data_IF_241551310163
#
_entry.id   IF_241551310163
#
_cell.length_a   1.000
_cell.length_b   1.000
_cell.length_c   1.000
_cell.angle_alpha   90.00
_cell.angle_beta   90.00
_cell.angle_gamma   90.00
#
_symmetry.space_group_name_H-M   'P 1'
#
loop_
_entity.id
_entity.type
_entity.pdbx_description
1 polymer ?
#
# COMPACT_ATOMS: atom_id res chain seq x y z
N UNK A 1 -2.11 -1.12 -2.13
CA UNK A 1 -3.08 -2.35 -2.88
C UNK A 1 -1.84 -2.92 -4.43
N UNK A 2 -1.43 -2.40 -4.54
CA UNK A 2 -0.39 -2.99 -6.04
C UNK A 2 0.28 -3.81 -5.15
N UNK A 3 1.20 -3.57 -3.75
CA UNK A 3 2.12 -4.57 -3.33
C UNK A 3 1.86 -6.10 -3.14
N UNK A 4 0.89 -6.40 -2.89
CA UNK A 4 -0.06 -7.28 -2.78
C UNK A 4 0.21 -8.35 -3.84
N UNK A 5 -0.26 -7.38 -5.30
CA UNK A 5 -0.46 -7.63 -6.30
C UNK A 5 0.85 -8.53 -7.00
N UNK A 6 2.10 -7.70 -6.71
CA UNK A 6 3.56 -7.61 -7.17
C UNK A 6 3.76 -8.50 -6.37
N UNK A 7 3.80 -9.11 -5.26
CA UNK A 7 4.23 -9.54 -4.48
C UNK A 7 3.57 -11.11 -5.33
N UNK A 8 2.59 -11.29 -5.17
CA UNK A 8 2.08 -12.63 -5.85
C UNK A 8 2.77 -12.67 -7.41
N UNK A 9 2.52 -12.06 -7.73
CA UNK A 9 3.15 -12.29 -9.59
C UNK A 9 5.26 -12.89 -9.27
N UNK A 10 5.35 -12.05 -7.87
CA UNK A 10 7.29 -12.49 -7.74
C UNK A 10 7.24 -14.01 -7.37
N UNK A 11 6.25 -14.17 -6.05
CA UNK A 11 6.15 -15.97 -5.78
C UNK A 11 5.78 -16.88 -6.91
N UNK A 12 4.83 -16.27 -7.74
CA UNK A 12 4.46 -17.26 -8.55
C UNK A 12 5.76 -17.52 -9.61
N UNK A 13 6.41 -16.80 -10.38
CA UNK A 13 7.40 -16.53 -11.45
C UNK A 13 8.72 -17.49 -10.60
N UNK A 14 8.81 -17.21 -9.45
CA UNK A 14 9.56 -18.49 -8.58
C UNK A 14 9.39 -19.48 -8.35
N UNK A 15 8.04 -20.01 -8.07
CA UNK A 15 7.50 -20.94 -7.79
C UNK A 15 7.37 -22.01 -9.55
N UNK A 16 7.40 -21.40 -10.40
CA UNK A 16 7.33 -21.90 -11.50
C UNK A 16 8.94 -22.01 -12.09
N UNK A 17 9.91 -21.06 -11.92
CA UNK A 17 11.44 -21.21 -12.33
C UNK A 17 12.04 -22.52 -11.08
N UNK A 18 11.81 -22.42 -9.66
CA UNK A 18 11.96 -23.99 -9.07
C UNK A 18 11.52 -24.77 -9.18
N UNK A 19 9.97 -24.97 -9.11
CA UNK A 19 9.88 -26.37 -9.97
C UNK A 19 10.24 -26.93 -10.98
N UNK A 20 10.52 -25.52 -12.44
CA UNK A 20 11.26 -26.20 -13.62
C UNK A 20 12.68 -26.50 -13.41
N UNK A 21 13.17 -26.51 -12.47
CA UNK A 21 14.77 -26.78 -11.89
C UNK A 21 14.59 -28.04 -11.22
N UNK A 22 13.86 -28.10 -10.40
CA UNK A 22 13.41 -29.22 -9.63
C UNK A 22 13.18 -30.17 -10.72
N UNK A 23 12.62 -30.39 -11.61
CA UNK A 23 11.55 -31.53 -12.85
C UNK A 23 13.17 -31.86 -13.44
N UNK A 24 13.76 -30.76 -13.65
CA UNK A 24 15.42 -31.37 -14.49
C UNK A 24 16.25 -31.98 -13.97
N UNK A 25 16.44 -31.89 -12.54
CA UNK A 25 17.40 -32.71 -11.59
C UNK A 25 16.87 -34.15 -11.55
N UNK A 26 15.18 -33.80 -10.99
CA UNK A 26 14.91 -35.04 -10.57
C UNK A 26 14.42 -35.93 -11.80
N UNK A 27 14.29 -35.66 -13.16
CA UNK A 27 14.78 -36.33 -14.28
C UNK A 27 16.23 -36.98 -14.59
N UNK A 28 17.11 -36.03 -14.29
CA UNK A 28 18.50 -36.85 -14.44
C UNK A 28 18.78 -37.43 -13.69
N UNK A 29 18.58 -37.32 -12.23
CA UNK A 29 18.65 -38.46 -11.03
C UNK A 29 18.12 -39.33 -11.45
N UNK A 30 16.88 -39.94 -11.69
CA UNK A 30 15.89 -41.15 -12.31
C UNK A 30 16.55 -41.50 -13.25
N UNK A 31 16.78 -40.62 -14.57
CA UNK A 31 18.04 -41.65 -15.44
C UNK A 31 19.34 -41.77 -15.06
N UNK A 32 20.27 -41.22 -14.26
CA UNK A 32 21.31 -41.64 -13.23
C UNK A 32 20.96 -43.02 -12.71
N UNK A 33 19.96 -43.22 -11.97
CA UNK A 33 19.77 -44.23 -10.83
C UNK A 33 19.34 -45.68 -11.39
N UNK A 34 18.45 -45.64 -12.49
CA UNK A 34 17.88 -46.23 -13.77
C UNK A 34 19.37 -47.32 -14.33
N UNK A 35 20.05 -46.23 -14.99
CA UNK A 35 21.05 -46.60 -15.69
C UNK A 35 22.15 -47.49 -15.13
N UNK A 36 22.19 -46.84 -13.48
CA UNK A 36 22.98 -47.45 -12.95
C UNK A 36 22.90 -48.84 -12.36
N UNK A 37 21.78 -49.11 -12.29
CA UNK A 37 21.13 -50.17 -11.71
C UNK A 37 21.40 -51.24 -13.14
N UNK A 38 21.02 -50.95 -14.34
CA UNK A 38 21.12 -51.55 -15.35
C UNK A 38 22.72 -51.97 -14.93
N UNK A 39 23.61 -50.99 -15.32
CA UNK A 39 25.30 -51.50 -15.82
C UNK A 39 25.65 -52.21 -14.26
N UNK A 40 25.05 -52.18 -13.30
CA UNK A 40 25.85 -53.11 -12.00
C UNK A 40 25.23 -54.12 -12.22
N UNK A 41 23.68 -54.42 -12.84
CA UNK A 41 23.19 -56.15 -12.86
C UNK A 41 24.00 -56.81 -13.93
N UNK A 42 23.99 -56.19 -15.56
CA UNK A 42 25.41 -56.59 -16.17
C UNK A 42 26.19 -57.00 -15.61
N UNK A 43 26.95 -56.38 -14.74
CA UNK A 43 28.48 -56.24 -14.46
C UNK A 43 28.23 -57.51 -13.25
N UNK A 44 27.64 -57.46 -12.42
CA UNK A 44 27.28 -58.00 -11.53
C UNK A 44 27.25 -59.57 -11.07
N UNK A 45 26.82 -59.77 -12.61
CA UNK A 45 25.80 -61.26 -13.18
C UNK A 45 27.01 -61.66 -14.43
N UNK A 46 27.86 -61.95 -14.34
CA UNK A 46 28.75 -62.81 -15.54
C UNK A 46 27.91 -63.94 -16.34
N UNK A 47 26.49 -64.12 -16.14
CA UNK A 47 25.81 -65.03 -17.08
C UNK A 47 24.66 -64.31 -17.20
N UNK A 48 24.34 -63.18 -17.59
CA UNK A 48 23.27 -62.67 -17.69
C UNK A 48 23.29 -61.98 -18.88
N UNK A 49 23.02 -62.86 -20.26
CA UNK A 49 22.96 -62.13 -21.46
C UNK A 49 22.26 -61.04 -21.81
N UNK A 50 23.04 -60.44 -22.72
CA UNK A 50 22.79 -58.92 -22.72
C UNK A 50 21.11 -58.84 -23.49
N UNK A 51 20.76 -59.71 -24.07
CA UNK A 51 19.16 -59.74 -25.00
C UNK A 51 17.91 -60.25 -23.81
N UNK A 52 19.19 -60.92 -23.10
CA UNK A 52 18.00 -61.82 -21.97
C UNK A 52 17.68 -60.29 -20.79
N UNK A 53 18.76 -59.03 -20.29
CA UNK A 53 18.59 -57.91 -19.49
C UNK A 53 17.18 -56.92 -20.82
N UNK A 54 17.70 -57.28 -21.81
CA UNK A 54 16.87 -56.09 -22.71
C UNK A 54 15.38 -56.35 -22.61
N UNK A 55 14.80 -57.83 -22.98
CA UNK A 55 13.96 -58.17 -22.90
C UNK A 55 12.93 -57.85 -21.57
N UNK A 56 13.27 -58.38 -20.36
CA UNK A 56 13.30 -57.79 -18.73
C UNK A 56 13.16 -56.39 -18.91
N UNK A 57 13.99 -55.25 -19.33
CA UNK A 57 13.87 -53.90 -19.47
C UNK A 57 12.63 -53.72 -20.60
N UNK A 58 12.58 -54.17 -21.49
CA UNK A 58 11.21 -53.58 -22.47
C UNK A 58 10.03 -54.49 -22.30
N UNK A 59 9.85 -55.18 -21.18
CA UNK A 59 8.48 -55.96 -20.77
C UNK A 59 8.31 -55.03 -19.33
N UNK A 60 8.83 -53.70 -18.96
CA UNK A 60 8.68 -54.00 -17.31
C UNK A 60 8.09 -51.97 -17.70
N UNK A 61 6.72 -52.35 -16.71
CA UNK A 61 5.96 -50.90 -17.32
C UNK A 61 6.00 -49.69 -16.46
N UNK A 62 7.46 -50.00 -15.60
CA UNK A 62 7.72 -48.59 -15.04
C UNK A 62 8.64 -47.75 -15.98
N UNK A 63 9.25 -48.45 -17.05
CA UNK A 63 9.78 -47.74 -17.75
C UNK A 63 9.30 -46.52 -18.77
N UNK A 64 10.13 -45.38 -18.93
CA UNK A 64 9.86 -44.49 -19.61
C UNK A 64 9.79 -44.79 -21.19
N UNK A 65 8.87 -44.57 -21.53
CA UNK A 65 8.59 -45.17 -23.17
C UNK A 65 9.57 -44.57 -24.50
N UNK A 66 10.50 -44.28 -24.22
CA UNK A 66 11.21 -43.40 -25.19
C UNK A 66 12.95 -43.42 -24.43
N UNK A 67 13.12 -44.20 -23.22
CA UNK A 67 14.27 -44.43 -22.73
C UNK A 67 15.41 -45.57 -23.54
N UNK A 68 16.58 -44.60 -23.67
CA UNK A 68 17.75 -45.29 -24.26
C UNK A 68 18.80 -45.58 -23.15
N UNK A 69 19.48 -46.72 -23.09
CA UNK A 69 20.96 -47.43 -22.33
C UNK A 69 22.07 -47.48 -23.10
N UNK A 70 22.59 -46.83 -23.02
CA UNK A 70 24.45 -47.89 -23.92
C UNK A 70 25.42 -47.69 -22.98
N UNK A 71 26.19 -48.71 -22.77
CA UNK A 71 26.73 -48.89 -22.05
C UNK A 71 28.49 -49.50 -22.71
N UNK A 72 29.07 -48.64 -22.72
CA UNK A 72 30.42 -49.03 -23.29
C UNK A 72 31.48 -49.03 -22.06
N UNK A 73 32.69 -50.34 -22.75
CA UNK A 73 34.15 -50.54 -22.29
C UNK A 73 34.82 -49.65 -22.30
N UNK A 74 35.97 -49.67 -21.58
CA UNK A 74 36.88 -48.77 -22.28
C UNK A 74 37.92 -48.50 -23.41
N UNK A 75 37.51 -49.69 -23.89
CA UNK A 75 37.88 -49.31 -25.75
C UNK A 75 36.88 -48.84 -26.47
N UNK A 76 35.72 -48.55 -25.95
CA UNK A 76 34.77 -47.85 -26.77
C UNK A 76 33.98 -49.33 -27.50
N UNK A 77 33.95 -50.25 -27.10
CA UNK A 77 33.46 -51.48 -27.07
C UNK A 77 31.65 -51.38 -26.72
N UNK A 78 30.75 -51.54 -27.38
CA UNK A 78 29.25 -51.59 -27.31
C UNK A 78 29.12 -52.53 -26.23
N UNK A 79 28.90 -52.58 -25.15
CA UNK A 79 28.56 -54.22 -24.12
C UNK A 79 26.84 -53.84 -23.91
N UNK A 80 26.42 -52.93 -23.90
CA UNK A 80 24.94 -53.29 -23.61
C UNK A 80 24.43 -52.35 -24.70
N UNK A 81 23.25 -51.99 -25.59
CA UNK A 81 22.63 -51.16 -26.12
C UNK A 81 20.83 -51.51 -26.27
N UNK A 82 20.32 -50.92 -25.03
CA UNK A 82 18.69 -50.05 -25.76
C UNK A 82 18.55 -49.65 -27.09
N UNK A 83 19.22 -49.04 -27.51
CA UNK A 83 19.27 -48.32 -28.26
C UNK A 83 18.64 -49.17 -30.03
N UNK A 84 17.89 -49.58 -30.03
CA UNK A 84 17.55 -50.85 -31.47
C UNK A 84 17.51 -49.81 -33.14
N UNK A 85 17.83 -48.30 -32.88
CA UNK A 85 17.39 -48.05 -33.86
C UNK A 85 19.37 -46.93 -33.84
N UNK A 86 19.97 -46.83 -33.53
CA UNK A 86 20.99 -45.52 -33.15
C UNK A 86 20.86 -44.73 -33.36
N UNK A 87 19.41 -44.56 -32.84
CA UNK A 87 18.80 -42.92 -32.53
C UNK A 87 19.78 -41.68 -31.74
N UNK A 88 20.77 -42.45 -30.42
CA UNK A 88 21.66 -41.54 -29.90
C UNK A 88 23.09 -41.85 -30.59
N UNK A 89 23.50 -40.69 -31.27
CA UNK A 89 25.07 -40.20 -32.02
C UNK A 89 25.71 -40.04 -30.84
N UNK A 90 26.88 -41.05 -30.27
CA UNK A 90 28.00 -40.65 -29.81
C UNK A 90 29.19 -40.30 -30.45
N UNK A 91 29.76 -39.19 -30.07
CA UNK A 91 30.99 -38.51 -30.49
C UNK A 91 32.18 -38.98 -29.35
N UNK A 92 33.14 -39.50 -30.07
CA UNK A 92 34.54 -39.47 -29.53
C UNK A 92 34.88 -38.22 -28.01
N UNK A 93 34.90 -37.19 -28.85
CA UNK A 93 35.02 -35.89 -27.96
C UNK A 93 33.87 -35.92 -26.98
N UNK A 94 32.72 -36.12 -26.81
CA UNK A 94 31.48 -36.84 -25.26
C UNK A 94 32.30 -37.88 -24.76
N UNK A 95 32.80 -39.39 -25.11
CA UNK A 95 33.09 -39.92 -24.44
C UNK A 95 34.13 -39.93 -24.08
N UNK A 96 35.79 -38.72 -24.24
CA UNK A 96 36.55 -38.36 -23.63
C UNK A 96 35.99 -37.19 -22.72
N UNK A 97 34.95 -36.40 -22.93
CA UNK A 97 34.52 -35.43 -21.72
C UNK A 97 34.06 -36.13 -20.54
N UNK A 98 33.56 -37.36 -20.98
CA UNK A 98 32.86 -38.24 -20.05
C UNK A 98 33.74 -38.80 -18.68
N UNK A 99 34.42 -39.30 -19.82
CA UNK A 99 36.04 -40.00 -18.98
C UNK A 99 36.93 -39.14 -17.92
N UNK A 100 37.01 -37.83 -18.43
CA UNK A 100 37.49 -36.77 -17.99
C UNK A 100 37.07 -36.19 -16.51
N UNK A 101 35.55 -35.54 -16.77
CA UNK A 101 34.82 -34.77 -15.87
C UNK A 101 34.03 -36.15 -15.32
N UNK A 102 33.88 -37.21 -15.45
CA UNK A 102 32.99 -37.76 -14.73
C UNK A 102 31.40 -37.95 -14.68
N UNK A 103 31.27 -36.94 -14.99
CA UNK A 103 29.37 -37.21 -15.39
C UNK A 103 29.75 -35.64 -17.21
N UNK A 104 28.47 -35.92 -17.60
CA UNK A 104 28.36 -34.87 -18.71
C UNK A 104 26.62 -35.03 -19.24
N UNK A 105 26.32 -34.01 -19.03
CA UNK A 105 24.71 -33.62 -19.50
C UNK A 105 24.14 -32.51 -20.46
N UNK A 106 24.01 -33.14 -21.68
CA UNK A 106 23.74 -32.73 -23.02
C UNK A 106 22.38 -33.19 -23.83
N UNK A 107 21.91 -32.00 -24.63
CA UNK A 107 20.49 -32.40 -25.22
C UNK A 107 20.56 -32.93 -26.47
N UNK A 108 20.25 -33.78 -27.10
CA UNK A 108 20.17 -34.57 -28.39
C UNK A 108 18.78 -34.66 -29.04
N UNK A 109 18.03 -33.43 -29.29
CA UNK A 109 16.67 -33.43 -29.40
C UNK A 109 16.13 -34.74 -30.95
N UNK A 110 15.00 -35.34 -29.67
CA UNK A 110 14.40 -35.23 -28.75
C UNK A 110 14.67 -35.36 -27.36
N UNK A 111 15.90 -35.95 -26.93
CA UNK A 111 16.31 -36.75 -25.98
C UNK A 111 17.42 -35.38 -25.04
N UNK A 112 17.54 -35.76 -23.89
CA UNK A 112 17.98 -35.37 -23.02
C UNK A 112 18.74 -36.09 -22.69
N UNK A 113 20.22 -36.56 -21.94
CA UNK A 113 21.30 -36.87 -22.50
C UNK A 113 22.36 -36.84 -21.19
N UNK A 114 22.41 -37.81 -20.13
CA UNK A 114 23.32 -37.92 -19.48
C UNK A 114 24.57 -39.33 -19.69
N UNK A 115 25.56 -38.46 -19.96
CA UNK A 115 26.99 -39.30 -19.17
C UNK A 115 27.81 -39.53 -18.64
N UNK A 116 27.53 -40.65 -17.57
CA UNK A 116 28.84 -40.50 -16.55
C UNK A 116 29.87 -42.23 -16.75
N UNK A 117 30.55 -42.07 -15.63
CA UNK A 117 31.41 -42.82 -15.50
C UNK A 117 31.01 -43.61 -14.61
N UNK A 118 30.78 -45.10 -14.83
CA UNK A 118 30.58 -46.31 -13.84
C UNK A 118 31.21 -47.14 -13.48
N UNK A 119 32.44 -47.02 -12.19
CA UNK A 119 33.11 -48.08 -11.81
C UNK A 119 32.94 -48.82 -10.67
N UNK A 120 33.10 -50.62 -10.91
CA UNK A 120 32.74 -51.90 -10.04
C UNK A 120 33.93 -52.60 -10.18
N UNK A 121 34.21 -52.87 -9.42
CA UNK A 121 35.42 -54.00 -8.45
C UNK A 121 36.74 -52.99 -9.09
N UNK A 122 36.94 -53.58 -10.57
CA UNK A 122 38.55 -53.34 -11.10
C UNK A 122 37.94 -52.23 -12.87
N UNK A 123 37.20 -52.61 -13.16
CA UNK A 123 36.81 -52.17 -14.56
C UNK A 123 36.15 -50.58 -14.16
N UNK A 124 35.89 -49.42 -15.66
CA UNK A 124 35.61 -48.53 -15.41
C UNK A 124 34.57 -48.41 -17.05
N UNK A 125 33.42 -48.23 -17.05
CA UNK A 125 32.54 -48.15 -17.53
C UNK A 125 32.24 -46.66 -17.92
N UNK A 126 31.77 -46.57 -19.32
CA UNK A 126 31.12 -45.56 -19.33
C UNK A 126 29.51 -45.70 -19.99
N UNK A 127 28.96 -45.15 -18.97
CA UNK A 127 26.93 -45.26 -19.48
C UNK A 127 26.72 -44.02 -19.77
N UNK A 128 25.75 -44.34 -20.76
CA UNK A 128 25.41 -43.26 -21.53
C UNK A 128 23.19 -43.48 -21.20
N UNK A 129 22.77 -42.75 -20.84
CA UNK A 129 21.29 -42.38 -20.38
C UNK A 129 20.90 -41.87 -21.31
N UNK A 130 19.65 -42.00 -22.64
CA UNK A 130 19.10 -40.83 -23.06
C UNK A 130 17.48 -41.29 -22.86
N UNK A 131 16.55 -39.83 -22.70
CA UNK A 131 15.30 -40.02 -22.48
C UNK A 131 14.27 -38.77 -22.59
N UNK A 132 13.00 -38.98 -23.14
CA UNK A 132 11.87 -38.22 -22.68
C UNK A 132 11.39 -37.98 -21.29
N UNK A 133 11.34 -36.46 -21.22
CA UNK A 133 10.44 -35.97 -20.14
C UNK A 133 8.72 -35.47 -20.42
N UNK A 134 8.21 -36.31 -21.35
CA UNK A 134 6.76 -35.86 -21.48
C UNK A 134 5.75 -35.66 -20.45
N UNK A 135 5.93 -36.50 -19.42
CA UNK A 135 5.26 -36.60 -18.13
C UNK A 135 5.43 -35.30 -17.30
N UNK A 136 6.57 -35.05 -17.03
CA UNK A 136 7.28 -33.36 -16.61
C UNK A 136 6.78 -32.30 -17.18
N UNK A 137 6.96 -32.76 -18.64
CA UNK A 137 6.59 -30.98 -19.28
C UNK A 137 5.15 -31.10 -19.49
N UNK A 138 4.43 -31.74 -19.41
CA UNK A 138 2.79 -31.70 -19.05
C UNK A 138 2.88 -31.42 -17.48
N UNK A 139 3.34 -31.70 -16.36
CA UNK A 139 3.15 -31.09 -14.96
C UNK A 139 3.52 -29.74 -15.09
N UNK A 140 4.83 -29.45 -15.71
CA UNK A 140 4.93 -27.92 -15.69
C UNK A 140 3.69 -26.97 -16.43
N UNK A 141 3.43 -27.53 -17.59
CA UNK A 141 2.33 -26.75 -18.25
C UNK A 141 1.45 -26.55 -17.56
N UNK A 142 0.74 -27.71 -16.83
CA UNK A 142 -0.67 -27.87 -15.55
C UNK A 142 -0.17 -27.05 -14.68
N UNK A 143 1.24 -26.87 -13.93
CA UNK A 143 1.73 -25.84 -13.00
C UNK A 143 1.60 -24.43 -13.48
N UNK A 144 1.68 -24.22 -14.49
CA UNK A 144 1.86 -22.50 -15.58
C UNK A 144 0.31 -22.65 -15.41
N UNK A 145 -0.21 -23.07 -15.40
CA UNK A 145 -1.82 -22.94 -15.67
C UNK A 145 -2.46 -22.50 -14.68
N UNK A 146 -2.55 -22.90 -13.67
CA UNK A 146 -3.07 -22.79 -12.08
C UNK A 146 -2.34 -21.84 -11.64
N UNK A 147 -1.07 -21.53 -11.60
CA UNK A 147 -0.61 -20.17 -11.40
C UNK A 147 -0.94 -19.67 -12.07
N UNK A 148 -1.50 -19.43 -13.51
CA UNK A 148 -2.03 -17.82 -13.85
C UNK A 148 -3.47 -17.71 -13.44
N UNK A 149 -4.36 -18.76 -13.43
CA UNK A 149 -5.80 -19.06 -12.91
C UNK A 149 -5.89 -18.05 -11.04
N UNK A 150 -4.99 -18.66 -10.51
CA UNK A 150 -4.07 -18.06 -9.14
C UNK A 150 -3.86 -16.63 -9.14
N UNK A 151 -2.78 -16.12 -10.21
CA UNK A 151 -2.97 -15.11 -10.10
C UNK A 151 -4.34 -14.16 -10.67
N UNK A 152 -4.74 -14.42 -11.71
CA UNK A 152 -6.11 -13.89 -11.78
C UNK A 152 -6.84 -13.73 -10.77
N UNK A 153 -6.93 -14.49 -10.48
CA UNK A 153 -8.69 -14.66 -9.02
C UNK A 153 -7.76 -13.67 -7.88
N UNK A 154 -6.71 -14.01 -7.65
CA UNK A 154 -6.11 -12.88 -6.35
C UNK A 154 -5.97 -11.50 -6.75
N UNK A 155 -5.70 -11.44 -8.42
CA UNK A 155 -6.11 -9.69 -8.83
C UNK A 155 -7.46 -8.99 -8.60
N UNK A 156 -8.27 -9.78 -8.40
CA UNK A 156 -9.70 -9.85 -8.87
C UNK A 156 -10.01 -9.46 -7.21
N UNK A 157 -9.66 -10.23 -6.29
CA UNK A 157 -9.91 -10.04 -4.94
C UNK A 157 -9.29 -9.03 -4.46
N UNK A 158 -8.03 -8.86 -4.25
CA UNK A 158 -7.28 -7.49 -4.11
C UNK A 158 -8.01 -6.43 -4.65
N UNK A 159 -8.73 -6.05 -6.24
CA UNK A 159 -9.19 -5.66 -6.92
C UNK A 159 -10.74 -4.89 -5.99
N UNK A 160 -11.43 -6.05 -5.52
CA UNK A 160 -12.56 -5.94 -4.81
C UNK A 160 -12.15 -5.37 -3.55
N UNK A 161 -11.17 -6.11 -2.30
CA UNK A 161 -11.19 -5.40 -1.56
C UNK A 161 -10.38 -4.24 -1.27
N UNK A 162 -9.97 -3.42 -1.78
CA UNK A 162 -9.35 -2.55 -1.92
C UNK A 162 -10.07 -1.18 -2.59
N UNK A 163 -11.23 -1.82 -3.47
CA UNK A 163 -12.32 -0.81 -3.64
C UNK A 163 -12.78 -0.88 -2.28
N UNK A 164 -13.20 -1.75 -1.82
CA UNK A 164 -14.35 -1.90 -0.32
C UNK A 164 -13.88 -0.99 0.92
N UNK A 165 -12.51 -1.39 0.75
CA UNK A 165 -11.60 -1.13 2.13
C UNK A 165 -11.73 0.36 2.09
N UNK A 166 -11.33 1.27 0.98
CA UNK A 166 -10.55 2.41 0.63
C UNK A 166 -12.14 3.57 0.64
N UNK A 167 -13.57 2.81 0.14
CA UNK A 167 -14.72 3.43 0.00
C UNK A 167 -14.98 3.80 1.76
N UNK A 168 -14.71 2.74 2.84
CA UNK A 168 -14.98 2.63 3.56
C UNK A 168 -14.08 3.69 4.78
N UNK A 169 -12.72 3.67 4.25
CA UNK A 169 -11.78 4.32 5.20
C UNK A 169 -11.92 5.96 4.57
N UNK A 170 -12.06 6.23 3.45
CA UNK A 170 -12.77 7.72 3.33
C UNK A 170 -13.55 8.49 3.79
N UNK A 171 -14.79 7.48 3.88
CA UNK A 171 -16.18 7.81 3.86
C UNK A 171 -16.30 8.94 5.28
N UNK A 172 -15.36 9.01 6.60
CA UNK A 172 -15.17 9.27 7.41
C UNK A 172 -14.66 11.34 7.13
N UNK A 173 -13.89 11.01 6.52
CA UNK A 173 -13.01 12.46 5.96
C UNK A 173 -14.24 13.10 5.32
N UNK A 174 -15.25 12.71 4.08
CA UNK A 174 -16.05 12.68 3.61
C UNK A 174 -17.75 13.69 4.24
N UNK A 175 -17.66 13.09 5.83
CA UNK A 175 -18.27 13.36 6.58
C UNK A 175 -17.66 14.34 7.28
N UNK A 176 -16.57 14.83 7.68
CA UNK A 176 -15.92 16.09 8.29
C UNK A 176 -16.28 17.27 7.42
N UNK A 177 -16.10 16.69 5.90
CA UNK A 177 -16.26 17.84 4.99
C UNK A 177 -17.37 18.27 4.69
N UNK A 178 -18.64 17.54 4.32
CA UNK A 178 -19.74 17.92 4.64
C UNK A 178 -20.22 18.25 5.96
N UNK A 179 -20.10 18.66 6.84
CA UNK A 179 -20.33 18.82 8.06
C UNK A 179 -19.54 20.26 8.59
N UNK A 180 -18.58 20.64 7.79
CA UNK A 180 -17.66 21.89 7.18
C UNK A 180 -18.71 22.61 6.93
N UNK A 181 -18.86 22.16 5.69
CA UNK A 181 -19.79 22.86 4.35
C UNK A 181 -20.89 23.39 4.91
N UNK A 182 -21.67 22.90 6.04
CA UNK A 182 -23.07 22.78 6.20
C UNK A 182 -22.58 24.31 7.72
N UNK A 183 -21.61 24.79 8.07
CA UNK A 183 -21.61 25.61 8.56
C UNK A 183 -21.90 26.87 8.09
N UNK A 184 -22.49 27.40 8.66
CA UNK A 184 -22.86 29.42 8.50
C UNK A 184 -22.82 30.28 9.52
N UNK A 185 -23.02 31.28 9.36
CA UNK A 185 -23.04 32.34 10.19
C UNK A 185 -24.06 31.89 11.61
N UNK A 186 -25.10 31.29 11.07
CA UNK A 186 -26.18 31.13 11.39
C UNK A 186 -26.37 30.01 12.06
N UNK A 187 -24.85 29.61 11.91
CA UNK A 187 -24.89 27.63 12.48
C UNK A 187 -23.97 27.55 13.12
N UNK A 188 -23.22 28.53 13.90
CA UNK A 188 -21.78 27.97 14.48
C UNK A 188 -22.45 26.96 15.93
N UNK A 189 -23.33 26.80 16.24
CA UNK A 189 -23.47 25.68 17.22
C UNK A 189 -23.21 24.34 16.78
N UNK A 190 -23.10 23.85 15.30
CA UNK A 190 -22.80 22.91 15.17
C UNK A 190 -21.33 22.38 15.29
N UNK A 191 -21.42 20.66 15.54
CA UNK A 191 -20.09 20.53 15.90
C UNK A 191 -19.85 19.28 15.42
N UNK A 192 -18.73 18.79 15.04
CA UNK A 192 -17.95 17.86 14.25
C UNK A 192 -18.48 16.86 15.08
N UNK A 193 -18.80 15.74 14.45
CA UNK A 193 -18.38 13.95 15.19
C UNK A 193 -16.96 14.02 14.91
N UNK A 194 -16.34 13.22 16.26
CA UNK A 194 -15.28 12.84 16.20
C UNK A 194 -15.04 11.62 16.17
N UNK A 195 -16.01 11.21 15.82
CA UNK A 195 -15.95 9.50 15.57
C UNK A 195 -15.35 8.52 16.43
N UNK A 196 -14.51 7.78 16.06
CA UNK A 196 -13.58 6.80 17.45
C UNK A 196 -12.68 7.73 18.18
N UNK A 197 -12.47 9.09 18.34
CA UNK A 197 -11.96 10.14 19.33
C UNK A 197 -10.24 10.01 19.32
N UNK A 198 -10.16 9.00 18.74
CA UNK A 198 -8.48 8.34 19.12
C UNK A 198 -7.93 8.45 17.77
N UNK A 199 -7.99 8.24 16.79
CA UNK A 199 -7.33 8.85 15.16
C UNK A 199 -7.15 9.94 14.82
N UNK A 200 -6.62 10.02 13.93
CA UNK A 200 -5.91 11.40 13.06
C UNK A 200 -7.40 12.36 12.56
N UNK A 201 -8.14 11.45 12.18
CA UNK A 201 -9.65 12.14 11.52
C UNK A 201 -10.41 12.81 12.83
N UNK A 202 -9.70 12.02 14.16
CA UNK A 202 -10.49 12.90 15.21
C UNK A 202 -10.00 13.93 15.77
N UNK A 203 -8.88 13.71 15.38
CA UNK A 203 -7.92 15.08 16.28
C UNK A 203 -8.18 16.04 15.09
N UNK A 204 -8.17 16.07 13.37
CA UNK A 204 -8.79 17.04 13.04
C UNK A 204 -10.44 17.75 13.42
N UNK A 205 -11.01 16.83 13.87
CA UNK A 205 -12.99 16.95 14.32
C UNK A 205 -12.79 18.07 14.79
N UNK A 206 -11.76 17.33 16.15
CA UNK A 206 -11.54 18.47 17.85
C UNK A 206 -10.91 20.03 16.82
N UNK A 207 -10.34 19.75 15.90
CA UNK A 207 -9.04 21.18 15.94
C UNK A 207 -10.57 21.93 15.30
N UNK A 208 -11.19 21.65 14.20
CA UNK A 208 -12.49 22.40 13.85
C UNK A 208 -13.16 22.90 14.93
N UNK A 209 -13.62 21.90 15.96
CA UNK A 209 -14.96 21.96 16.77
C UNK A 209 -14.00 23.33 17.54
N UNK A 210 -12.93 23.05 18.07
CA UNK A 210 -12.31 24.56 18.82
C UNK A 210 -12.06 26.01 17.90
N UNK A 211 -11.95 25.85 17.12
CA UNK A 211 -11.95 26.88 15.86
C UNK A 211 -13.45 27.43 15.41
N UNK A 212 -14.69 26.43 15.56
CA UNK A 212 -15.76 26.72 16.25
C UNK A 212 -15.92 27.46 17.14
N UNK A 213 -15.94 27.29 18.32
CA UNK A 213 -16.24 27.79 19.87
C UNK A 213 -15.24 29.06 19.47
N UNK A 214 -14.16 29.45 19.25
CA UNK A 214 -13.66 30.56 19.08
C UNK A 214 -14.54 31.25 18.34
N UNK A 215 -15.00 31.23 16.98
CA UNK A 215 -15.87 31.88 16.68
C UNK A 215 -17.27 32.28 17.36
N UNK A 216 -17.95 31.35 17.63
CA UNK A 216 -19.23 31.04 18.44
C UNK A 216 -19.23 32.37 19.42
N UNK A 217 -17.87 32.58 20.09
CA UNK A 217 -17.57 33.31 21.21
C UNK A 217 -17.24 34.86 20.41
N UNK A 218 -16.67 34.24 19.74
CA UNK A 218 -15.80 36.24 19.05
C UNK A 218 -17.97 36.93 18.68
N UNK A 219 -18.25 35.77 18.03
CA UNK A 219 -19.94 36.78 17.43
C UNK A 219 -20.75 36.86 18.54
N UNK A 220 -21.11 36.11 19.31
CA UNK A 220 -21.54 36.76 20.35
C UNK A 220 -21.12 37.77 21.35
N UNK A 221 -19.50 38.19 21.31
CA UNK A 221 -19.39 39.17 21.63
C UNK A 221 -19.69 40.41 21.06
N UNK A 222 -19.35 40.01 19.81
CA UNK A 222 -19.78 41.31 18.95
C UNK A 222 -21.69 41.39 19.09
N UNK A 223 -22.12 40.67 18.92
CA UNK A 223 -23.43 40.45 18.83
C UNK A 223 -23.79 41.45 20.64
N UNK A 224 -23.69 40.87 21.69
CA UNK A 224 -23.78 41.83 22.88
C UNK A 224 -23.24 43.02 22.85
N UNK A 225 -22.10 43.67 22.54
CA UNK A 225 -21.42 44.71 22.27
C UNK A 225 -22.41 45.71 21.21
N UNK A 226 -23.01 45.32 19.90
CA UNK A 226 -23.99 45.97 19.09
C UNK A 226 -25.04 46.10 19.56
N UNK A 227 -25.86 45.43 20.93
CA UNK A 227 -26.85 45.33 21.14
C UNK A 227 -26.64 46.41 22.71
N UNK A 228 -25.98 46.60 23.64
CA UNK A 228 -25.49 47.54 24.71
C UNK A 228 -25.18 48.62 23.89
N UNK A 229 -24.24 48.91 22.88
CA UNK A 229 -24.25 50.49 22.40
C UNK A 229 -25.36 50.97 21.99
N UNK A 230 -26.51 49.79 21.49
CA UNK A 230 -27.50 50.46 20.53
C UNK A 230 -28.51 50.81 21.64
N UNK A 231 -28.68 49.99 22.96
CA UNK A 231 -29.36 50.85 24.59
C UNK A 231 -28.91 51.90 24.92
N UNK A 232 -27.68 51.88 25.27
CA UNK A 232 -26.95 53.15 25.30
C UNK A 232 -27.08 54.56 25.08
N UNK A 233 -26.88 54.10 23.61
CA UNK A 233 -27.31 55.23 22.62
C UNK A 233 -29.00 55.63 22.17
N UNK A 234 -29.53 54.84 22.38
CA UNK A 234 -31.20 55.22 22.56
C UNK A 234 -31.47 56.12 23.84
N UNK A 235 -31.21 55.76 25.06
CA UNK A 235 -31.32 56.72 26.16
C UNK A 235 -31.27 58.02 26.08
N UNK A 236 -30.20 58.54 25.99
CA UNK A 236 -29.71 59.95 25.44
C UNK A 236 -30.87 60.74 24.39
N UNK A 237 -30.77 59.93 23.22
CA UNK A 237 -31.36 60.09 22.10
C UNK A 237 -32.89 60.26 22.15
N UNK A 238 -33.28 59.61 23.13
CA UNK A 238 -35.01 59.72 23.62
C UNK A 238 -35.01 60.46 24.86
N UNK A 239 -34.27 61.19 25.59
CA UNK A 239 -34.23 62.06 26.12
C UNK A 239 -33.73 63.79 25.63
N UNK A 240 -33.22 63.96 25.02
CA UNK A 240 -32.85 64.97 23.43
C UNK A 240 -34.63 65.00 23.15
N UNK A 241 -34.70 64.15 22.75
CA UNK A 241 -36.28 64.10 21.85
C UNK A 241 -37.66 64.46 22.16
N UNK A 242 -37.39 64.21 23.95
CA UNK A 242 -38.59 64.33 24.99
C UNK A 242 -38.23 65.82 25.54
N UNK A 243 -37.48 65.84 25.75
CA UNK A 243 -36.94 67.39 25.93
C UNK A 243 -36.85 68.78 25.28
N UNK A 244 -36.88 68.32 23.89
CA UNK A 244 -37.57 69.30 22.74
C UNK A 244 -38.99 69.68 22.72
N UNK A 245 -39.38 68.18 22.57
CA UNK A 245 -40.88 67.89 22.06
C UNK A 245 -41.44 68.81 23.37
N UNK A 246 -40.77 68.98 24.85
CA UNK A 246 -41.90 69.23 25.74
C UNK A 246 -41.30 71.04 25.96
N UNK A 247 -40.89 71.81 25.17
CA UNK A 247 -40.41 72.84 25.07
C UNK A 247 -40.89 73.62 23.54
N UNK A 248 -40.99 72.37 22.95
CA UNK A 248 -42.31 73.18 21.67
C UNK A 248 -43.84 73.22 21.73
N UNK A 249 -44.18 72.63 23.28
CA UNK A 249 -45.47 72.29 23.37
C UNK A 249 -46.75 73.58 23.68
N UNK A 250 -45.45 74.60 24.02
CA UNK A 250 -45.71 76.02 24.48
C UNK A 250 -45.10 77.05 24.60
N UNK A 251 -45.59 78.63 24.51
CA UNK A 251 -44.66 79.29 24.64
C UNK A 251 -44.53 79.25 26.39
N UNK A 252 -42.69 79.94 26.36
CA UNK A 252 -42.45 79.93 27.68
C UNK A 252 -41.29 80.91 28.02
N UNK A 253 -40.94 81.33 29.02
CA UNK A 253 -40.34 82.35 29.71
C UNK A 253 -38.83 81.71 28.80
N UNK A 254 -37.94 83.07 28.33
CA UNK A 254 -36.67 82.87 27.66
C UNK A 254 -35.57 82.45 29.10
N UNK A 255 -35.80 81.89 29.95
CA UNK A 255 -34.94 81.68 31.03
C UNK A 255 -35.18 79.89 31.30
N UNK A 256 -36.59 79.80 30.93
CA UNK A 256 -36.96 77.96 30.50
C UNK A 256 -36.47 77.57 29.21
N UNK A 257 -36.32 78.37 28.10
CA UNK A 257 -35.47 77.91 26.74
C UNK A 257 -34.16 77.77 26.92
N UNK A 258 -33.42 78.71 28.21
CA UNK A 258 -31.90 78.75 28.02
C UNK A 258 -31.23 77.28 29.19
N UNK A 259 -32.68 77.11 29.89
CA UNK A 259 -32.29 75.71 30.67
C UNK A 259 -32.27 74.63 29.72
N UNK A 260 -33.27 75.03 29.13
CA UNK A 260 -33.60 73.11 28.38
C UNK A 260 -32.66 73.21 27.31
N UNK A 261 -32.07 74.08 26.27
CA UNK A 261 -31.03 73.65 25.72
C UNK A 261 -29.93 73.43 26.27
N UNK A 262 -29.42 74.02 27.64
CA UNK A 262 -27.93 74.12 28.58
C UNK A 262 -28.48 72.35 28.52
N UNK A 263 -29.27 72.00 28.94
CA UNK A 263 -29.89 70.90 29.32
C UNK A 263 -29.42 69.50 27.81
N UNK A 264 -29.68 69.69 26.91
CA UNK A 264 -30.01 69.13 25.47
C UNK A 264 -28.28 69.36 25.13
N UNK A 265 -27.54 70.42 25.31
CA UNK A 265 -25.88 70.37 25.22
C UNK A 265 -25.52 69.89 26.47
N UNK A 266 -25.56 69.21 26.92
CA UNK A 266 -25.20 68.31 28.00
C UNK A 266 -25.63 66.61 27.55
N UNK A 267 -26.70 66.57 27.71
CA UNK A 267 -27.22 65.27 27.23
C UNK A 267 -26.18 65.13 25.23
N UNK A 268 -26.32 65.81 24.84
CA UNK A 268 -25.03 65.50 22.94
C UNK A 268 -23.65 65.43 23.60
N UNK A 269 -23.32 66.10 25.03
CA UNK A 269 -21.77 66.02 24.87
C UNK A 269 -21.64 64.41 25.63
N UNK A 270 -22.22 64.10 26.45
CA UNK A 270 -22.73 62.66 27.01
C UNK A 270 -23.04 61.77 26.13
N UNK A 271 -23.63 61.85 24.93
CA UNK A 271 -23.49 61.25 24.06
C UNK A 271 -22.17 61.17 22.91
N UNK A 272 -21.53 62.20 22.76
CA UNK A 272 -20.57 62.27 21.91
C UNK A 272 -18.99 61.05 22.78
N UNK A 273 -18.90 61.77 24.21
CA UNK A 273 -17.97 60.90 25.05
C UNK A 273 -18.60 59.45 24.86
N UNK A 274 -19.60 58.66 25.05
CA UNK A 274 -19.88 57.57 25.03
C UNK A 274 -19.69 56.59 23.43
N UNK A 275 -19.82 57.44 22.29
CA UNK A 275 -19.50 57.38 21.14
C UNK A 275 -17.82 57.27 21.00
N UNK A 276 -16.96 58.19 21.27
CA UNK A 276 -15.91 57.91 21.67
C UNK A 276 -14.97 57.15 22.22
N UNK A 277 -15.94 56.56 23.34
CA UNK A 277 -15.37 55.40 24.19
C UNK A 277 -16.13 54.11 23.64
N UNK A 278 -16.93 53.49 22.97
CA UNK A 278 -17.06 52.70 22.19
C UNK A 278 -16.56 52.61 21.15
N UNK A 279 -15.74 53.69 20.32
CA UNK A 279 -14.90 53.47 19.18
C UNK A 279 -13.35 53.39 19.62
N UNK A 280 -13.36 53.56 21.49
CA UNK A 280 -11.68 52.97 21.65
C UNK A 280 -12.00 51.51 21.82
N UNK A 281 -13.11 51.22 22.67
CA UNK A 281 -13.43 49.78 22.78
C UNK A 281 -12.89 48.96 21.23
N UNK A 282 -13.65 49.13 20.35
CA UNK A 282 -13.71 48.38 18.92
C UNK A 282 -12.39 48.60 18.39
N UNK A 283 -11.75 49.18 18.43
CA UNK A 283 -10.03 49.28 17.97
C UNK A 283 -8.97 48.48 18.67
N UNK A 284 -9.22 48.33 20.14
CA UNK A 284 -8.68 47.73 21.16
C UNK A 284 -9.08 46.06 20.97
N UNK A 285 -10.60 45.59 20.46
CA UNK A 285 -10.73 44.33 20.58
C UNK A 285 -10.27 43.91 19.05
N UNK A 286 -9.83 44.50 17.98
CA UNK A 286 -9.55 44.61 16.83
C UNK A 286 -7.85 43.34 16.94
N UNK A 287 -7.64 44.15 17.70
CA UNK A 287 -5.71 43.71 17.75
C UNK A 287 -5.40 44.66 17.06
N UNK A 288 -5.35 45.72 16.14
CA UNK A 288 -4.88 46.62 15.97
C UNK A 288 -3.68 47.87 16.72
N UNK A 289 -3.49 47.05 17.95
CA UNK A 289 -2.66 48.12 18.85
C UNK A 289 -1.11 47.47 18.87
N UNK A 290 -0.19 47.48 18.24
CA UNK A 290 1.19 47.28 17.99
C UNK A 290 1.89 48.33 19.58
N UNK A 291 1.50 48.19 20.89
CA UNK A 291 1.78 48.37 21.32
C UNK A 291 3.30 48.03 21.95
N UNK A 292 4.34 48.40 20.92
CA UNK A 292 5.45 49.00 21.50
C UNK A 292 5.75 49.04 23.05
N UNK A 293 6.10 48.25 24.22
CA UNK A 293 6.00 48.18 25.55
C UNK A 293 7.54 48.06 25.73
N UNK A 294 7.79 49.68 25.89
CA UNK A 294 9.60 49.55 26.01
C UNK A 294 9.29 50.29 28.04
N UNK A 295 10.27 49.18 28.29
CA UNK A 295 10.85 49.01 29.65
C UNK A 295 11.20 49.98 29.99
N UNK A 296 9.88 51.18 31.01
CA UNK A 296 10.15 52.21 31.79
C UNK A 296 10.99 52.24 32.54
N UNK A 297 11.46 52.70 33.39
CA UNK A 297 11.77 52.44 34.95
C UNK A 297 11.19 53.07 35.87
N UNK A 298 10.33 52.66 36.94
CA UNK A 298 9.06 53.41 37.45
C UNK A 298 10.19 54.61 38.69
N UNK A 299 11.35 54.41 38.79
CA UNK A 299 12.11 55.64 39.33
C UNK A 299 11.92 57.08 38.29
N UNK A 300 11.68 56.56 37.15
CA UNK A 300 11.54 58.17 36.73
C UNK A 300 10.02 59.02 36.55
N UNK A 301 8.99 57.80 36.96
CA UNK A 301 7.76 58.59 37.05
C UNK A 301 7.19 59.39 38.26
N UNK A 302 8.01 58.50 39.58
CA UNK A 302 7.50 59.52 40.50
C UNK A 302 8.74 60.52 40.82
N UNK A 303 7.88 61.82 40.81
CA UNK A 303 8.73 62.77 41.10
C UNK A 303 7.57 63.20 41.97
#
# INVERSE_FOLDING_TARGET
>A
MFIGGAIMIIASCAIYFFSANYRRDDFYQRLENKSTNTARILVEIDEIDADLLRRMEKDNPINFPDERIIILNYKNDTLYTSDERGDIKIDNNILSQIRLTGRVQYRQKPYDVLGFLFTERYDRFVVIAAGTDPLGLLKIRNLRIILIVVCLMSLILFYIAGWFYSGKALKPISSVIKSVEEVSINSLNLRIDEGNGSDEIARLARTFNNMLSRLEEAFSLQKDFISNASHELRTPLTSISGQLQVLLLKDRKKADYKSTIVSVMDDIRNLTDLTNNLLLLARTSSGVTDKSVEPIRMDDILW
#
